data_IF_023896750666
#
_entry.id   IF_023896750666
#
_cell.length_a   1.000
_cell.length_b   1.000
_cell.length_c   1.000
_cell.angle_alpha   90.00
_cell.angle_beta   90.00
_cell.angle_gamma   90.00
#
_symmetry.space_group_name_H-M   'P 1'
#
loop_
_entity.id
_entity.type
_entity.pdbx_description
1 polymer ?
#
# COMPACT_ATOMS: atom_id res chain seq x y z
N UNK A 1 8.22 -3.67 -19.44
CA UNK A 1 8.86 -3.42 -18.11
C UNK A 1 7.96 -3.20 -17.21
N UNK A 2 8.59 -3.65 -15.68
CA UNK A 2 8.36 -3.13 -14.48
C UNK A 2 8.27 -1.82 -14.03
N UNK A 3 7.18 -0.73 -13.68
CA UNK A 3 7.43 0.53 -13.16
C UNK A 3 7.01 0.11 -11.70
N UNK A 4 7.68 0.98 -10.38
CA UNK A 4 7.08 0.97 -9.52
C UNK A 4 7.61 2.68 -8.92
N UNK A 5 6.05 2.90 -8.10
CA UNK A 5 6.52 3.90 -7.59
C UNK A 5 6.10 3.63 -6.03
N UNK A 6 6.30 4.59 -4.71
CA UNK A 6 6.03 5.28 -3.34
C UNK A 6 5.04 6.00 -3.24
N UNK A 7 4.15 6.31 -1.99
CA UNK A 7 3.70 7.76 -1.64
C UNK A 7 3.32 6.93 -0.08
N UNK A 8 3.50 8.32 0.49
CA UNK A 8 3.62 7.99 2.06
C UNK A 8 2.56 9.08 2.51
N UNK A 9 2.04 8.83 3.87
CA UNK A 9 1.29 9.95 4.01
C UNK A 9 1.15 9.79 6.06
N UNK A 10 1.83 10.66 6.75
CA UNK A 10 1.35 10.80 8.43
C UNK A 10 -0.18 11.79 8.81
N UNK A 11 -0.89 11.33 7.92
CA UNK A 11 -2.28 12.27 7.99
C UNK A 11 -2.51 11.89 9.44
N UNK A 12 -3.38 12.37 10.72
CA UNK A 12 -3.78 12.28 11.81
C UNK A 12 -5.35 11.20 11.14
N UNK A 13 -6.26 11.92 10.36
CA UNK A 13 -7.10 10.94 9.60
C UNK A 13 -6.52 9.98 9.27
N UNK A 14 -7.25 8.61 9.94
CA UNK A 14 -6.58 7.14 8.99
C UNK A 14 -7.42 6.97 7.22
N UNK A 15 -8.81 8.26 7.38
CA UNK A 15 -8.77 7.50 5.77
C UNK A 15 -8.20 8.70 4.87
N UNK A 16 -7.71 9.73 5.55
CA UNK A 16 -6.82 10.71 4.79
C UNK A 16 -5.51 10.21 4.17
N UNK A 17 -4.83 9.96 5.69
CA UNK A 17 -3.73 9.06 4.89
C UNK A 17 -3.07 7.61 4.38
N UNK A 18 -4.66 7.15 4.05
CA UNK A 18 -4.67 5.76 3.17
C UNK A 18 -4.67 6.77 1.88
N UNK A 19 -6.00 7.71 1.87
CA UNK A 19 -6.01 8.11 0.24
C UNK A 19 -4.94 8.93 0.12
N UNK A 20 -4.57 9.73 0.49
CA UNK A 20 -3.10 10.67 0.02
C UNK A 20 -1.91 9.73 -0.49
N UNK A 21 -1.74 8.56 0.38
CA UNK A 21 -0.53 7.62 0.43
C UNK A 21 -0.76 7.07 -0.94
N UNK A 22 -1.97 6.45 -0.83
CA UNK A 22 -2.42 5.97 -2.64
C UNK A 22 -2.21 6.71 -3.74
N UNK A 23 -3.07 7.78 -3.65
CA UNK A 23 -3.14 8.72 -4.71
C UNK A 23 -1.45 9.10 -5.09
N UNK A 24 -0.63 9.64 -4.28
CA UNK A 24 0.81 9.65 -4.80
C UNK A 24 1.14 8.53 -5.43
N UNK A 25 1.62 7.63 -5.12
CA UNK A 25 1.75 6.09 -5.25
C UNK A 25 1.50 6.15 -6.50
N UNK A 26 0.61 6.43 -7.32
CA UNK A 26 -0.43 6.07 -8.44
C UNK A 26 0.09 7.34 -9.05
N UNK A 27 0.16 8.23 -8.51
CA UNK A 27 0.65 9.83 -9.79
C UNK A 27 2.02 9.29 -9.89
N UNK A 28 2.86 8.69 -8.79
CA UNK A 28 4.10 8.53 -9.24
C UNK A 28 4.97 7.30 -9.92
N UNK A 29 3.82 6.75 -10.11
CA UNK A 29 3.91 5.05 -10.99
C UNK A 29 3.76 5.62 -12.74
N UNK A 30 3.09 6.88 -12.68
CA UNK A 30 2.27 6.86 -13.98
C UNK A 30 1.12 7.27 -14.35
N UNK A 31 0.07 7.28 -13.66
CA UNK A 31 -1.14 7.33 -13.36
C UNK A 31 -2.01 6.28 -13.49
N UNK A 32 -1.62 4.72 -13.41
CA UNK A 32 -1.92 3.82 -13.63
C UNK A 32 -1.03 2.47 -13.08
N UNK A 33 -1.60 2.03 -12.16
CA UNK A 33 -1.17 0.64 -11.44
C UNK A 33 -1.99 -0.43 -11.14
N UNK A 34 -1.53 -1.70 -11.43
CA UNK A 34 -2.15 -2.99 -11.44
C UNK A 34 -2.04 -3.75 -10.57
N UNK A 35 -0.93 -3.42 -9.56
CA UNK A 35 -0.64 -4.23 -7.96
C UNK A 35 -0.77 -2.81 -6.76
N UNK A 36 -1.53 -2.69 -5.73
CA UNK A 36 -1.11 -1.52 -4.90
C UNK A 36 -0.54 -2.55 -3.64
N UNK A 37 0.27 -2.25 -2.67
CA UNK A 37 0.74 -2.66 -1.93
C UNK A 37 0.77 -1.89 -0.39
N UNK A 38 0.22 -1.98 0.30
CA UNK A 38 0.21 -0.82 1.88
C UNK A 38 0.43 -1.65 2.93
N UNK A 39 1.55 -0.59 3.35
CA UNK A 39 2.21 -1.44 4.60
C UNK A 39 1.57 0.21 5.95
N UNK A 40 1.06 -0.08 7.23
CA UNK A 40 0.42 0.84 7.50
C UNK A 40 0.87 1.10 9.24
N UNK A 41 1.72 1.67 10.01
CA UNK A 41 1.48 2.05 10.92
C UNK A 41 -0.25 1.30 11.80
N UNK A 42 0.32 0.33 12.77
CA UNK A 42 -0.74 0.03 13.86
C UNK A 42 -1.27 0.91 14.46
N UNK A 43 -0.95 1.86 14.61
CA UNK A 43 -1.48 2.87 14.69
C UNK A 43 -2.85 3.92 14.50
N UNK A 44 -3.33 3.31 13.19
CA UNK A 44 -3.98 3.99 12.42
C UNK A 44 -5.66 2.96 12.79
N UNK A 45 -6.85 3.39 12.84
CA UNK A 45 -8.34 2.83 12.28
C UNK A 45 -7.95 2.21 11.37
N UNK A 46 -7.20 0.89 11.13
CA UNK A 46 -7.16 0.05 9.69
C UNK A 46 -8.21 0.15 8.71
N UNK A 47 -9.24 0.03 9.21
CA UNK A 47 -10.49 -0.43 8.33
C UNK A 47 -10.91 0.74 7.58
N UNK A 48 -10.60 2.26 8.42
CA UNK A 48 -10.48 3.75 7.82
C UNK A 48 -9.44 4.15 6.82
N UNK A 49 -8.49 3.40 7.30
CA UNK A 49 -7.25 3.34 6.68
C UNK A 49 -7.34 2.73 5.00
N UNK A 50 -7.91 1.59 5.36
CA UNK A 50 -7.79 0.74 3.71
C UNK A 50 -9.42 1.14 2.92
N UNK A 51 -10.26 1.78 3.52
CA UNK A 51 -11.25 2.39 2.93
C UNK A 51 -10.33 3.79 1.77
N UNK A 52 -9.76 4.37 3.01
CA UNK A 52 -9.22 5.85 2.41
C UNK A 52 -8.50 5.35 0.88
N UNK A 53 -7.72 3.88 1.40
CA UNK A 53 -6.60 2.98 0.12
C UNK A 53 -7.79 3.01 -1.13
N UNK A 54 -8.82 2.87 -1.07
CA UNK A 54 -9.75 2.07 -1.67
C UNK A 54 -10.51 2.91 -2.57
N UNK A 55 -10.90 4.32 -1.96
CA UNK A 55 -11.22 5.73 -2.22
C UNK A 55 -10.96 5.63 -3.56
N UNK A 56 -9.33 5.66 -3.69
CA UNK A 56 -8.20 5.68 -4.59
C UNK A 56 -8.28 4.85 -5.48
N UNK A 57 -7.73 3.57 -5.06
CA UNK A 57 -7.09 2.58 -5.50
C UNK A 57 -8.29 1.75 -6.41
N UNK A 58 -9.68 1.94 -6.17
CA UNK A 58 -10.72 1.33 -6.78
C UNK A 58 -10.47 -0.47 -6.85
N UNK A 59 -11.18 -1.07 -7.74
CA UNK A 59 -10.99 -2.51 -8.37
C UNK A 59 -9.20 -2.72 -8.29
N UNK A 60 -8.37 -2.26 -8.20
CA UNK A 60 -6.67 -2.42 -8.43
C UNK A 60 -6.76 -3.28 -7.25
N UNK A 61 -5.83 -4.75 -7.28
CA UNK A 61 -5.54 -5.58 -6.38
C UNK A 61 -5.35 -5.03 -5.50
N UNK A 62 -4.96 -5.31 -4.16
CA UNK A 62 -4.49 -4.81 -2.55
C UNK A 62 -3.96 -5.97 -2.01
N UNK A 63 -2.99 -6.13 -1.69
CA UNK A 63 -2.56 -6.62 -0.63
C UNK A 63 -1.70 -5.87 0.62
N UNK A 64 -1.26 -6.03 1.60
CA UNK A 64 -0.47 -5.37 2.87
C UNK A 64 -0.42 -6.07 3.87
N UNK A 65 0.29 -5.54 4.94
CA UNK A 65 0.14 -5.23 6.30
C UNK A 65 0.04 -4.13 7.01
N UNK A 66 -0.08 -4.20 8.42
CA UNK A 66 -0.03 -3.64 9.49
C UNK A 66 1.77 -3.89 9.96
N UNK A 67 2.40 -2.30 10.29
CA UNK A 67 3.41 -2.36 11.10
C UNK A 67 3.61 -1.42 12.09
N UNK A 68 5.28 -1.60 12.74
CA UNK A 68 5.05 -0.53 13.64
C UNK A 68 6.67 0.26 13.41
N UNK A 69 6.82 0.03 11.70
CA UNK A 69 7.56 1.34 11.42
C UNK A 69 7.73 1.09 10.12
N UNK A 70 8.22 2.05 8.66
CA UNK A 70 8.50 1.24 7.22
C UNK A 70 9.82 1.83 7.05
N UNK A 71 10.46 0.93 6.31
CA UNK A 71 11.47 1.62 5.57
C UNK A 71 11.47 2.01 3.81
N UNK A 72 11.34 3.14 3.51
CA UNK A 72 11.32 3.33 2.56
C UNK A 72 12.06 4.37 1.37
N UNK A 73 12.17 4.34 0.17
CA UNK A 73 13.03 5.09 -0.50
C UNK A 73 13.42 6.70 0.53
N UNK A 74 12.46 6.94 1.18
CA UNK A 74 12.99 7.93 1.73
C UNK A 74 13.56 8.18 3.14
N UNK A 75 13.73 6.71 3.62
CA UNK A 75 14.28 5.98 4.81
C UNK A 75 13.31 5.82 5.91
N UNK A 76 13.85 5.58 7.32
CA UNK A 76 13.10 4.37 8.19
C UNK A 76 11.74 5.87 8.84
N UNK A 77 10.81 5.28 8.54
CA UNK A 77 9.67 6.15 9.50
C UNK A 77 9.05 5.57 10.56
N UNK A 78 7.92 6.18 11.14
CA UNK A 78 7.15 5.40 11.99
C UNK A 78 5.79 6.59 12.09
N UNK A 79 4.70 5.60 12.60
CA UNK A 79 3.53 6.21 12.38
C UNK A 79 2.64 6.31 11.13
N UNK A 80 2.77 6.25 9.96
CA UNK A 80 2.55 6.61 9.02
C UNK A 80 2.16 5.58 8.06
N UNK A 81 1.59 5.99 6.55
CA UNK A 81 0.94 4.46 5.60
C UNK A 81 2.42 5.08 5.01
N UNK A 82 2.25 4.04 4.04
CA UNK A 82 3.23 3.71 2.93
C UNK A 82 2.45 3.11 1.57
N UNK A 83 2.56 3.64 0.48
CA UNK A 83 1.57 2.92 -0.26
C UNK A 83 2.88 2.73 -1.19
N UNK A 84 3.16 1.46 -2.24
CA UNK A 84 3.70 0.83 -3.28
C UNK A 84 2.63 0.83 -4.58
N UNK A 85 2.48 1.29 -5.54
CA UNK A 85 2.02 1.16 -6.70
C UNK A 85 2.80 0.45 -7.92
N UNK A 86 2.35 -0.76 -8.49
CA UNK A 86 3.32 -1.32 -9.53
C UNK A 86 2.84 -1.72 -10.61
N UNK A 87 3.53 -1.27 -11.93
CA UNK A 87 3.10 -1.00 -13.22
C UNK A 87 3.53 -1.62 -14.23
N UNK A 88 3.13 -2.60 -15.30
CA UNK A 88 3.99 -3.38 -16.42
C UNK A 88 2.86 -3.79 -17.12
N UNK A 89 3.81 -3.41 -18.69
CA UNK A 89 2.98 -3.55 -19.65
C UNK A 89 2.43 -5.20 -20.12
N UNK A 90 3.37 -5.88 -20.15
CA UNK A 90 3.27 -7.73 -20.35
C UNK A 90 3.11 -8.74 -19.38
N UNK A 91 2.84 -8.08 -17.69
CA UNK A 91 2.91 -9.03 -16.62
C UNK A 91 1.28 -8.89 -16.25
N UNK A 92 1.01 -10.03 -15.76
CA UNK A 92 0.00 -9.71 -14.75
C UNK A 92 0.09 -9.98 -13.43
N UNK A 93 -0.66 -9.81 -12.52
CA UNK A 93 -0.29 -9.77 -10.88
C UNK A 93 -1.88 -10.39 -10.21
N UNK A 94 -1.34 -11.39 -9.91
CA UNK A 94 -2.48 -11.75 -9.02
C UNK A 94 -2.15 -12.54 -7.36
N UNK A 95 -3.18 -12.25 -6.82
CA UNK A 95 -3.24 -12.26 -5.08
C UNK A 95 -3.57 -13.77 -5.14
N UNK A 96 -2.33 -14.57 -4.12
CA UNK A 96 -2.54 -15.73 -3.28
C UNK A 96 -2.52 -15.97 -1.80
N UNK A 97 -3.19 -16.54 -1.08
CA UNK A 97 -3.22 -16.89 0.19
C UNK A 97 -2.64 -17.98 0.50
N UNK A 98 -1.55 -18.44 0.86
CA UNK A 98 -0.73 -19.40 1.68
C UNK A 98 -1.39 -19.41 3.37
N UNK A 99 -2.11 -21.06 3.67
CA UNK A 99 -2.69 -21.38 4.52
C UNK A 99 -1.71 -22.48 5.52
N UNK A 100 -1.39 -22.51 6.70
CA UNK A 100 -0.77 -23.57 7.49
C UNK A 100 0.70 -23.31 7.17
N UNK A 101 0.80 -22.36 7.39
CA UNK A 101 2.52 -21.59 7.57
C UNK A 101 3.30 -22.21 9.23
N UNK A 102 2.21 -21.95 9.56
CA UNK A 102 2.60 -22.62 11.01
C UNK A 102 2.62 -23.96 11.25
N UNK A 103 2.78 -24.94 10.61
CA UNK A 103 2.64 -26.25 10.88
C UNK A 103 3.87 -26.85 10.93
N UNK A 104 4.79 -26.23 9.98
CA UNK A 104 6.46 -26.68 10.21
C UNK A 104 7.19 -25.95 10.99
N UNK A 105 7.19 -25.14 11.69
CA UNK A 105 7.88 -24.17 12.46
C UNK A 105 8.09 -24.65 14.26
#
# INVERSE_FOLDING_TARGET
MIKTAIGTSDNKDAFEAGSFACQQAIDNVGGQAELIIVFSSVSYDQEKMISGVRSVSKEIPLVGCSDSGEITTNGPASEQVAVMALSADNIDFVIGVGLGADKDS
#
